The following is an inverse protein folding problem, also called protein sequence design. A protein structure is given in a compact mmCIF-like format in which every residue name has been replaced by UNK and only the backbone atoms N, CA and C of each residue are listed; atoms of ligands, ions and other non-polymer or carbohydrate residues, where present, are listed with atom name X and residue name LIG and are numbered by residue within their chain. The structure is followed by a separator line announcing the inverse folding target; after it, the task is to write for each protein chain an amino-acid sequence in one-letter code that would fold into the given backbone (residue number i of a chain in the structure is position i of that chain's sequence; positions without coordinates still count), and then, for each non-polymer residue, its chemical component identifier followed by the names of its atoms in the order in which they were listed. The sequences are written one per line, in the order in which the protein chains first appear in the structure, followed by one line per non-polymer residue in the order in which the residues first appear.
data_IF_900139804585
#
_entry.id   IF_900139804585
#
_cell.length_a   1.000
_cell.length_b   1.000
_cell.length_c   1.000
_cell.angle_alpha   90.00
_cell.angle_beta   90.00
_cell.angle_gamma   90.00
#
_symmetry.space_group_name_H-M   'P 1'
#
loop_
_entity.id
_entity.type
_entity.pdbx_description
1 polymer ?
#
# COMPACT_ATOMS: atom_id res chain seq x y z
N UNK A 1 -12.24 -3.10 -68.84
CA UNK A 1 -10.72 -3.68 -68.09
C UNK A 1 -10.64 -2.28 -67.27
N UNK A 2 -11.33 -2.41 -65.96
CA UNK A 2 -10.66 -1.81 -64.86
C UNK A 2 -9.85 -2.61 -64.09
N UNK A 3 -8.60 -2.08 -63.73
CA UNK A 3 -7.57 -2.57 -62.31
C UNK A 3 -7.39 -1.48 -61.62
N UNK A 4 -8.18 -1.08 -60.19
CA UNK A 4 -7.20 -0.85 -59.32
C UNK A 4 -6.03 -0.25 -58.62
N UNK A 5 -6.59 1.03 -58.31
CA UNK A 5 -6.05 1.65 -57.35
C UNK A 5 -5.69 1.26 -56.24
N UNK A 6 -3.72 1.03 -55.61
CA UNK A 6 -4.06 0.78 -54.30
C UNK A 6 -3.87 1.77 -53.23
N UNK A 7 -5.05 1.60 -52.58
CA UNK A 7 -5.11 2.73 -51.73
C UNK A 7 -4.07 2.06 -50.26
N UNK A 8 -3.00 2.68 -49.84
CA UNK A 8 -1.84 2.67 -48.77
C UNK A 8 -2.93 2.99 -47.73
N UNK A 9 -3.18 2.04 -46.55
CA UNK A 9 -3.82 2.04 -45.38
C UNK A 9 -2.37 2.55 -44.21
N UNK A 10 -1.93 3.41 -44.37
CA UNK A 10 -1.16 4.42 -42.99
C UNK A 10 -1.35 3.60 -42.08
N UNK A 11 -0.77 3.28 -41.18
CA UNK A 11 -1.32 2.75 -39.99
C UNK A 11 -0.54 3.65 -38.82
N UNK A 12 -1.64 4.78 -38.49
CA UNK A 12 -0.64 5.46 -37.36
C UNK A 12 -0.63 4.72 -35.84
N UNK A 13 0.64 4.65 -35.86
CA UNK A 13 0.82 3.67 -34.57
C UNK A 13 1.05 5.39 -32.76
N UNK A 14 -0.38 5.71 -32.55
CA UNK A 14 -0.28 6.68 -31.25
C UNK A 14 0.65 5.84 -30.64
N UNK A 15 1.75 6.15 -30.16
CA UNK A 15 2.72 5.88 -28.89
C UNK A 15 1.87 6.51 -27.33
N UNK A 16 1.24 5.66 -26.81
CA UNK A 16 0.79 6.92 -25.50
C UNK A 16 1.92 6.87 -24.45
N UNK A 17 2.80 8.10 -24.71
CA UNK A 17 3.65 8.07 -23.38
C UNK A 17 3.09 8.52 -22.44
N UNK A 18 2.78 7.11 -21.04
CA UNK A 18 2.24 7.35 -19.93
C UNK A 18 3.52 8.02 -19.14
N UNK A 19 3.05 9.51 -18.84
CA UNK A 19 3.94 10.53 -17.81
C UNK A 19 4.00 9.62 -16.76
N UNK A 20 4.99 9.64 -16.04
CA UNK A 20 5.66 9.00 -14.66
C UNK A 20 4.98 9.54 -13.86
N UNK A 21 3.85 9.13 -13.25
CA UNK A 21 2.90 9.41 -11.95
C UNK A 21 4.25 10.03 -11.07
N UNK A 22 4.16 11.52 -11.23
CA UNK A 22 5.07 12.18 -10.10
C UNK A 22 4.59 11.89 -8.80
N UNK A 23 5.23 11.88 -7.72
CA UNK A 23 4.78 11.21 -6.72
C UNK A 23 3.53 11.57 -5.94
N UNK A 24 3.15 10.94 -6.65
CA UNK A 24 1.00 11.03 -5.93
C UNK A 24 0.69 11.22 -4.44
N UNK A 25 0.76 12.18 -3.53
CA UNK A 25 0.80 11.80 -2.18
C UNK A 25 -0.18 11.08 -1.80
N UNK A 26 0.49 9.97 -1.11
CA UNK A 26 -0.26 8.63 -0.59
C UNK A 26 -1.44 9.01 0.03
N UNK A 27 -2.52 8.94 0.16
CA UNK A 27 -3.86 9.38 1.03
C UNK A 27 -3.64 8.35 2.31
N UNK A 28 -3.46 8.07 2.47
CA UNK A 28 -3.32 6.87 3.74
C UNK A 28 -4.51 7.83 4.57
N UNK A 29 -5.79 6.94 5.07
CA UNK A 29 -6.36 7.39 6.10
C UNK A 29 -5.38 7.25 7.36
N UNK A 30 -6.58 8.50 8.41
CA UNK A 30 -5.80 8.59 9.68
C UNK A 30 -6.37 7.76 10.93
N UNK A 31 -5.92 6.95 11.73
CA UNK A 31 -6.47 6.77 12.88
C UNK A 31 -5.18 7.34 13.74
N UNK A 32 -6.06 7.77 15.26
CA UNK A 32 -5.81 8.29 16.18
C UNK A 32 -5.23 7.06 16.61
N UNK A 33 -3.87 7.17 17.66
CA UNK A 33 -3.50 6.37 18.41
C UNK A 33 -3.71 6.14 20.10
N UNK A 34 -3.58 5.38 20.88
CA UNK A 34 -3.68 5.01 21.89
C UNK A 34 -2.36 4.98 22.31
N UNK A 35 -2.23 5.38 23.82
CA UNK A 35 -1.17 5.18 24.40
C UNK A 35 -0.52 3.63 24.08
N UNK A 36 0.59 3.48 23.73
CA UNK A 36 1.32 2.42 23.01
C UNK A 36 0.61 1.85 22.46
N UNK A 37 -0.55 2.44 21.29
CA UNK A 37 -0.75 1.83 20.26
C UNK A 37 -0.29 2.05 18.60
N UNK A 38 0.98 2.86 18.57
CA UNK A 38 1.46 3.69 17.44
C UNK A 38 1.38 2.58 16.01
N UNK A 39 1.48 0.83 16.71
CA UNK A 39 1.56 -0.16 15.64
C UNK A 39 0.34 -0.46 15.38
N UNK A 40 -0.57 -0.38 16.16
CA UNK A 40 -2.11 -0.90 16.09
C UNK A 40 -2.88 -0.02 14.83
N UNK A 41 -2.55 1.23 15.35
CA UNK A 41 -3.23 2.52 14.20
C UNK A 41 -2.30 2.16 13.08
N UNK A 42 -0.93 2.36 12.83
CA UNK A 42 -0.39 2.38 11.57
C UNK A 42 -0.57 1.16 10.74
N UNK A 43 -0.88 0.27 11.28
CA UNK A 43 -1.40 -1.32 10.70
C UNK A 43 -3.39 -0.92 10.08
N UNK A 44 -4.10 -0.36 11.07
CA UNK A 44 -5.12 -0.45 9.94
C UNK A 44 -5.25 1.28 9.13
N UNK A 45 -4.39 1.49 9.03
CA UNK A 45 -3.96 2.64 8.12
C UNK A 45 -3.62 2.65 7.18
N UNK A 46 -2.41 1.04 7.01
CA UNK A 46 -2.68 0.78 5.66
C UNK A 46 -3.53 -0.72 5.64
N UNK A 47 -4.46 -0.92 5.97
CA UNK A 47 -5.02 -2.25 5.99
C UNK A 47 -6.29 -1.12 5.12
N UNK A 48 -6.77 -0.19 6.04
CA UNK A 48 -8.06 0.62 4.90
C UNK A 48 -7.74 1.33 3.81
N UNK A 49 -5.84 2.12 3.30
CA UNK A 49 -5.49 2.75 2.82
C UNK A 49 -5.93 1.15 1.59
N UNK A 50 -5.46 0.11 1.40
CA UNK A 50 -5.95 -0.96 0.36
C UNK A 50 -6.81 -1.67 0.21
N UNK A 51 -7.80 -1.29 1.25
CA UNK A 51 -9.27 -1.74 1.13
C UNK A 51 -9.82 -0.62 -0.21
N UNK A 52 -9.96 0.37 0.78
CA UNK A 52 -10.41 1.80 0.12
C UNK A 52 -10.17 1.68 -2.14
N UNK A 53 -8.59 1.43 -1.99
CA UNK A 53 -8.31 1.34 -3.50
C UNK A 53 -9.02 -0.18 -4.58
N UNK A 54 -9.61 -1.17 -3.94
CA UNK A 54 -9.95 -2.12 -4.26
C UNK A 54 -11.52 -2.28 -4.75
N UNK A 55 -12.01 -1.99 -6.03
CA UNK A 55 -13.14 -1.81 -6.34
C UNK A 55 -13.56 -3.57 -6.23
N UNK A 56 -15.05 -3.62 -5.11
CA UNK A 56 -15.56 -5.19 -5.45
C UNK A 56 -14.72 -5.93 -4.50
N UNK A 57 -14.21 -5.48 -3.55
CA UNK A 57 -13.29 -6.30 -2.11
C UNK A 57 -14.04 -5.72 -1.02
N UNK A 58 -14.70 -6.24 -0.43
CA UNK A 58 -14.93 -6.00 0.83
C UNK A 58 -14.32 -6.71 2.27
N UNK A 59 -12.51 -6.21 2.25
CA UNK A 59 -11.83 -6.60 3.15
C UNK A 59 -12.53 -6.23 4.49
N UNK A 60 -12.69 -7.20 5.74
CA UNK A 60 -13.44 -6.36 7.08
C UNK A 60 -12.31 -5.80 7.26
N UNK A 61 -12.28 -4.58 7.73
CA UNK A 61 -11.01 -3.29 8.38
C UNK A 61 -11.20 -3.81 9.48
N UNK A 62 -9.91 -4.23 10.40
CA UNK A 62 -9.73 -4.20 11.79
C UNK A 62 -9.98 -2.59 12.51
N UNK A 63 -10.21 -2.46 13.27
CA UNK A 63 -10.18 -1.07 14.42
C UNK A 63 -8.61 -1.07 15.05
N UNK A 64 -8.29 -0.34 14.94
CA UNK A 64 -6.98 0.25 15.57
C UNK A 64 -6.86 -0.75 17.51
N UNK A 65 -8.04 -0.63 18.19
CA UNK A 65 -8.68 -1.22 19.35
C UNK A 65 -8.71 -2.70 18.75
N UNK A 66 -8.95 -3.47 17.99
CA UNK A 66 -8.93 -4.30 17.34
C UNK A 66 -7.80 -5.33 17.14
N UNK A 67 -6.57 -4.80 16.58
CA UNK A 67 -5.61 -5.27 16.50
C UNK A 67 -4.90 -4.64 17.47
N UNK A 68 -4.77 -3.78 18.47
CA UNK A 68 -4.54 -3.73 19.57
C UNK A 68 -4.32 -4.61 20.28
N UNK A 69 -5.59 -5.07 20.63
CA UNK A 69 -5.77 -5.96 21.85
C UNK A 69 -5.55 -7.51 21.55
N UNK A 70 -5.46 -8.06 19.69
CA UNK A 70 -4.61 -9.02 19.42
C UNK A 70 -3.03 -9.15 19.25
N UNK A 71 -2.51 -7.89 18.99
CA UNK A 71 -0.72 -7.78 18.62
C UNK A 71 -0.13 -6.85 20.02
N UNK A 72 -0.56 -6.56 21.25
CA UNK A 72 -0.19 -5.52 21.97
C UNK A 72 0.75 -6.56 22.93
N UNK A 73 1.67 -6.54 23.04
CA UNK A 73 2.77 -7.28 24.22
C UNK A 73 3.29 -6.31 25.35
N UNK A 74 2.77 -6.76 26.74
CA UNK A 74 2.82 -5.59 27.71
C UNK A 74 4.11 -5.66 28.06
N UNK A 75 5.16 -6.57 27.57
CA UNK A 75 6.70 -6.74 28.20
C UNK A 75 7.36 -6.13 26.79
N UNK A 76 6.92 -5.71 26.04
CA UNK A 76 7.41 -5.10 25.08
C UNK A 76 7.17 -3.28 24.88
N UNK A 77 5.40 -3.39 25.71
CA UNK A 77 4.91 -2.21 25.85
C UNK A 77 4.73 -1.19 24.74
N UNK A 78 4.75 -2.21 23.96
CA UNK A 78 3.61 -2.13 22.61
C UNK A 78 3.80 -3.03 21.66
N UNK A 79 3.72 -3.06 20.34
CA UNK A 79 3.83 -4.12 18.91
C UNK A 79 5.16 -4.25 18.80
N UNK A 80 5.06 -5.78 18.29
CA UNK A 80 6.57 -5.83 17.57
C UNK A 80 6.37 -5.33 16.18
N UNK A 81 7.19 -5.22 15.19
CA UNK A 81 7.53 -4.89 13.93
C UNK A 81 6.37 -6.72 13.04
N UNK A 82 7.80 -7.86 13.56
CA UNK A 82 7.04 -9.11 13.28
C UNK A 82 5.85 -9.63 13.11
N UNK A 83 5.36 -9.07 14.26
CA UNK A 83 3.78 -9.36 14.71
C UNK A 83 2.85 -8.70 13.88
N UNK A 84 3.17 -6.87 13.50
CA UNK A 84 2.52 -6.31 12.49
C UNK A 84 2.71 -7.17 10.86
N UNK A 85 3.46 -7.54 10.47
CA UNK A 85 3.80 -8.35 9.61
C UNK A 85 3.01 -9.60 9.58
N UNK A 86 2.95 -10.61 9.78
CA UNK A 86 2.50 -11.28 10.36
C UNK A 86 0.81 -11.47 10.23
N UNK A 87 0.31 -10.55 10.77
CA UNK A 87 -1.20 -9.76 11.31
C UNK A 87 -1.85 -9.57 9.88
N UNK A 88 -0.83 -8.56 9.42
CA UNK A 88 -1.19 -8.52 7.52
C UNK A 88 -1.21 -9.86 6.21
N UNK A 89 -0.35 -10.78 6.59
CA UNK A 89 -0.02 -11.96 5.82
C UNK A 89 -1.37 -12.82 6.30
N UNK A 90 -1.74 -12.86 7.32
CA UNK A 90 -3.31 -13.50 7.81
C UNK A 90 -4.24 -13.22 7.05
N UNK A 91 -4.17 -11.49 6.89
CA UNK A 91 -5.50 -11.06 6.43
C UNK A 91 -5.45 -11.06 4.88
N UNK A 92 -4.55 -11.37 4.46
CA UNK A 92 -4.28 -11.75 2.95
C UNK A 92 -3.09 -10.85 1.91
N UNK A 93 -2.46 -9.57 3.24
CA UNK A 93 -2.00 -8.91 2.29
C UNK A 93 -0.33 -9.80 2.18
N UNK A 94 0.65 -9.04 1.05
CA UNK A 94 1.56 -9.39 1.05
C UNK A 94 2.51 -8.21 1.40
N UNK A 95 2.73 -8.76 2.84
CA UNK A 95 3.72 -7.57 4.03
C UNK A 95 5.47 -8.42 3.65
N UNK A 96 6.50 -7.17 3.66
CA UNK A 96 7.75 -7.10 3.65
C UNK A 96 8.48 -6.57 4.42
N UNK A 97 9.24 -7.42 5.24
CA UNK A 97 10.50 -6.12 6.13
C UNK A 97 11.66 -5.36 5.14
N UNK A 98 11.77 -4.05 5.29
CA UNK A 98 12.97 -3.58 4.78
C UNK A 98 13.61 -3.36 5.54
N UNK A 99 14.98 -3.49 4.64
CA UNK A 99 16.23 -2.60 5.69
C UNK A 99 15.94 -1.22 5.93
N UNK A 100 15.28 -0.51 5.39
CA UNK A 100 14.82 0.66 6.65
C UNK A 100 16.01 2.31 6.07
N UNK A 101 16.74 1.74 4.60
CA UNK A 101 17.11 2.74 3.96
C UNK A 101 16.53 3.26 3.58
N UNK A 102 17.09 4.56 3.05
CA UNK A 102 16.17 5.87 2.17
C UNK A 102 15.82 5.39 1.12
N UNK A 103 16.84 4.76 0.06
CA UNK A 103 16.20 3.62 -1.32
C UNK A 103 15.13 3.01 -1.45
N UNK A 104 14.65 2.19 0.00
CA UNK A 104 14.31 1.56 -0.09
C UNK A 104 12.20 2.27 0.38
N UNK A 105 12.48 3.42 0.91
CA UNK A 105 11.24 4.21 0.94
C UNK A 105 10.73 5.22 -0.29
N UNK A 106 12.20 5.69 -0.86
CA UNK A 106 11.79 6.65 -1.89
C UNK A 106 11.10 5.15 -2.83
N UNK A 107 12.20 4.20 -3.09
CA UNK A 107 11.42 3.25 -4.13
C UNK A 107 9.68 2.38 -4.04
N UNK A 108 9.39 2.37 -2.73
CA UNK A 108 7.97 2.40 -2.32
C UNK A 108 6.81 3.33 -2.60
N UNK A 109 7.33 4.29 -2.08
CA UNK A 109 6.50 5.47 -1.91
C UNK A 109 6.45 5.76 -3.61
N UNK A 110 7.28 6.38 -4.64
CA UNK A 110 6.76 5.87 -5.62
C UNK A 110 6.09 4.57 -6.74
N UNK A 111 5.80 3.57 -5.89
CA UNK A 111 5.21 2.78 -6.08
C UNK A 111 3.69 2.59 -6.11
N UNK A 112 3.34 4.14 -5.00
CA UNK A 112 2.46 4.23 -4.37
C UNK A 112 1.96 3.34 -3.14
N UNK A 113 2.86 2.88 -2.60
CA UNK A 113 2.82 1.54 -1.89
C UNK A 113 3.34 2.23 -0.35
N UNK A 114 2.20 2.22 0.91
CA UNK A 114 2.43 2.93 2.02
C UNK A 114 3.79 1.82 2.92
N UNK A 115 4.46 2.57 3.33
CA UNK A 115 5.67 1.86 4.49
C UNK A 115 5.28 2.43 5.85
N UNK A 116 5.37 1.31 6.95
CA UNK A 116 5.47 1.63 8.39
C UNK A 116 6.73 1.54 9.01
N UNK A 117 6.85 2.51 9.57
CA UNK A 117 8.06 3.12 10.09
C UNK A 117 8.22 2.75 11.29
N UNK A 118 9.23 2.16 11.51
CA UNK A 118 9.15 1.87 13.34
C UNK A 118 10.57 2.58 13.87
N UNK A 119 10.83 3.84 14.58
CA UNK A 119 11.36 4.37 14.98
C UNK A 119 12.11 4.10 16.42
N UNK A 120 13.36 4.54 16.60
CA UNK A 120 14.35 4.21 18.01
C UNK A 120 14.23 5.39 18.34
#
# INVERSE_FOLDING_TARGET
MSCGRLSSFGVLLLVFATAPAGAERLRVPFFTQERNGCGAASVSMVWRYWSEGLPGRTLAEPSPEEVYRQLYNPAAKGIALAGMRDYLEEGGFRAYTLRGEWPDLEQQLAKGRPVIVGLK
#
